data_IF_518177256070
#
_entry.id   IF_518177256070
#
_cell.length_a   1.000
_cell.length_b   1.000
_cell.length_c   1.000
_cell.angle_alpha   90.00
_cell.angle_beta   90.00
_cell.angle_gamma   90.00
#
_symmetry.space_group_name_H-M   'P 1'
#
loop_
_entity.id
_entity.type
_entity.pdbx_description
1 polymer ?
#
# COMPACT_ATOMS: atom_id res chain seq x y z
N UNK A 1 -11.17 16.99 13.77
CA UNK A 1 -9.46 16.40 13.56
C UNK A 1 -9.17 16.70 15.29
N UNK A 2 -8.07 15.65 15.73
CA UNK A 2 -7.75 15.53 17.34
C UNK A 2 -6.38 16.68 17.11
N UNK A 3 -6.47 17.70 17.86
CA UNK A 3 -5.12 18.71 17.91
C UNK A 3 -4.49 17.83 19.15
N UNK A 4 -2.97 17.97 18.45
CA UNK A 4 -1.75 17.87 19.47
C UNK A 4 -1.55 18.95 20.16
N UNK A 5 -2.14 18.81 21.60
CA UNK A 5 -2.26 19.91 22.71
C UNK A 5 -0.75 20.23 23.31
N UNK A 6 -0.33 18.50 23.80
CA UNK A 6 0.81 18.43 24.55
C UNK A 6 1.91 16.87 23.75
N UNK A 7 2.82 17.17 24.29
CA UNK A 7 4.02 16.26 24.12
C UNK A 7 3.43 14.39 24.23
N UNK A 8 2.80 15.17 25.49
CA UNK A 8 2.16 13.08 25.70
C UNK A 8 1.76 12.73 25.11
N UNK A 9 0.41 13.72 24.06
CA UNK A 9 -0.47 12.36 23.58
C UNK A 9 0.69 11.76 22.19
N UNK A 10 1.66 12.49 21.82
CA UNK A 10 2.62 11.61 20.91
C UNK A 10 3.54 10.26 21.66
N UNK A 11 3.44 10.63 22.90
CA UNK A 11 3.97 9.61 23.94
C UNK A 11 3.12 8.49 23.70
N UNK A 12 1.88 8.50 23.99
CA UNK A 12 1.15 7.85 24.33
C UNK A 12 0.60 7.18 22.71
N UNK A 13 0.45 7.58 21.61
CA UNK A 13 -0.02 6.86 20.37
C UNK A 13 1.35 6.06 20.11
N UNK A 14 2.54 6.04 20.57
CA UNK A 14 2.96 4.92 20.46
C UNK A 14 3.03 3.99 21.57
N UNK A 15 2.63 4.20 22.82
CA UNK A 15 2.38 3.48 23.89
C UNK A 15 1.47 2.62 23.07
N UNK A 16 0.44 2.71 23.21
CA UNK A 16 -1.31 2.34 22.41
C UNK A 16 -0.83 0.75 21.40
N UNK A 17 0.45 1.33 20.88
CA UNK A 17 0.88 0.34 19.78
C UNK A 17 1.62 -0.79 20.19
N UNK A 18 1.96 -1.12 21.61
CA UNK A 18 2.28 -2.15 22.73
C UNK A 18 1.77 -3.35 22.66
N UNK A 19 1.97 -4.57 22.38
CA UNK A 19 1.65 -5.76 22.19
C UNK A 19 2.06 -6.65 23.00
N UNK A 20 0.97 -7.42 23.86
CA UNK A 20 1.50 -8.72 24.70
C UNK A 20 2.19 -9.74 23.70
N UNK A 21 3.27 -10.71 24.33
CA UNK A 21 3.57 -11.70 23.64
C UNK A 21 2.67 -12.60 22.55
N UNK A 22 1.60 -12.95 23.05
CA UNK A 22 0.53 -13.72 22.82
C UNK A 22 0.14 -12.80 21.42
N UNK A 23 0.26 -11.90 20.95
CA UNK A 23 -0.75 -10.77 20.23
C UNK A 23 0.50 -10.28 18.95
N UNK A 24 1.83 -10.37 19.28
CA UNK A 24 2.94 -10.38 18.51
C UNK A 24 2.78 -10.93 17.34
N UNK A 25 2.96 -10.27 15.92
CA UNK A 25 2.50 -10.60 14.30
C UNK A 25 3.76 -10.58 13.75
N UNK A 26 4.11 -11.09 12.18
CA UNK A 26 5.11 -10.41 11.79
C UNK A 26 4.15 -10.24 10.46
N UNK A 27 4.40 -8.89 10.05
CA UNK A 27 4.48 -8.51 8.76
C UNK A 27 5.34 -8.46 8.09
N UNK A 28 5.37 -8.56 6.27
CA UNK A 28 6.64 -8.46 5.26
C UNK A 28 5.90 -7.68 4.07
N UNK A 29 7.08 -7.35 4.08
CA UNK A 29 6.62 -6.12 2.68
C UNK A 29 7.96 -6.55 2.06
N UNK A 30 7.55 -6.20 0.87
CA UNK A 30 8.41 -6.76 -0.71
C UNK A 30 8.55 -5.82 -1.43
N UNK A 31 9.58 -5.14 -2.22
CA UNK A 31 9.46 -4.35 -3.57
C UNK A 31 9.57 -4.72 -4.67
N UNK A 32 8.67 -4.67 -6.14
CA UNK A 32 9.93 -5.68 -7.08
C UNK A 32 9.31 -4.76 -8.36
N UNK A 33 10.69 -4.37 -9.30
CA UNK A 33 10.79 -4.01 -10.52
C UNK A 33 10.56 -4.70 -11.57
N UNK A 34 9.64 -3.73 -12.25
CA UNK A 34 8.27 -4.57 -13.09
C UNK A 34 8.46 -3.95 -14.37
N UNK A 35 8.84 -5.00 -15.47
CA UNK A 35 9.63 -4.11 -16.50
C UNK A 35 8.75 -5.29 -17.75
N UNK A 36 8.93 -4.63 -19.27
CA UNK A 36 8.19 -5.62 -20.45
C UNK A 36 9.49 -6.72 -20.77
N UNK A 37 8.64 -7.84 -20.44
CA UNK A 37 9.79 -8.47 -21.09
C UNK A 37 10.59 -8.76 -22.49
N UNK A 38 9.63 -7.60 -23.64
CA UNK A 38 10.48 -7.54 -24.51
C UNK A 38 11.26 -6.15 -24.44
N UNK A 39 11.18 -5.40 -24.12
CA UNK A 39 12.06 -4.09 -24.32
C UNK A 39 12.99 -4.09 -23.07
N UNK A 40 12.64 -4.83 -22.41
CA UNK A 40 13.33 -4.62 -20.68
C UNK A 40 13.10 -3.29 -20.03
N UNK A 41 12.73 -2.60 -20.75
CA UNK A 41 12.06 -1.38 -19.98
C UNK A 41 11.05 -1.39 -18.68
N UNK A 42 11.10 -0.28 -17.77
CA UNK A 42 10.30 -0.23 -16.70
C UNK A 42 8.97 -0.18 -16.65
N UNK A 43 7.52 -1.45 -16.50
CA UNK A 43 6.72 -0.78 -17.32
C UNK A 43 5.80 0.70 -16.79
N UNK A 44 5.17 1.65 -17.41
CA UNK A 44 4.30 2.94 -17.33
C UNK A 44 3.62 2.56 -16.21
N UNK A 45 2.65 4.00 -15.95
CA UNK A 45 1.39 3.68 -14.87
C UNK A 45 0.46 3.22 -15.88
N UNK A 46 -0.13 3.50 -16.86
CA UNK A 46 -0.57 3.39 -17.96
C UNK A 46 -0.51 2.81 -19.15
N UNK A 47 -1.45 1.97 -20.07
CA UNK A 47 -1.25 1.07 -21.29
C UNK A 47 -1.51 -0.01 -21.20
N UNK A 48 -0.99 -0.85 -22.48
CA UNK A 48 -1.62 -1.95 -22.65
C UNK A 48 -0.38 -3.33 -21.74
N UNK A 49 0.61 -2.66 -21.17
CA UNK A 49 1.58 -3.55 -20.84
C UNK A 49 1.85 -2.34 -19.46
N UNK A 50 0.54 -2.66 -18.17
CA UNK A 50 1.60 -1.51 -17.33
C UNK A 50 0.99 -1.86 -15.66
N UNK A 51 0.94 -0.53 -14.75
CA UNK A 51 0.79 -0.93 -13.26
C UNK A 51 -0.47 -0.80 -13.47
N UNK A 52 -1.86 -0.45 -14.07
CA UNK A 52 -3.29 0.07 -14.22
C UNK A 52 -3.24 -1.44 -14.67
N UNK A 53 -3.00 -2.16 -15.54
CA UNK A 53 -3.53 -3.61 -16.25
C UNK A 53 -2.75 -4.67 -14.74
N UNK A 54 -2.01 -4.54 -14.20
CA UNK A 54 -1.91 -5.40 -13.41
C UNK A 54 -3.03 -5.26 -12.23
N UNK A 55 -3.12 -3.73 -11.62
CA UNK A 55 -4.54 -3.25 -11.00
C UNK A 55 -5.58 -4.63 -11.23
N UNK A 56 -6.17 -3.97 -12.51
CA UNK A 56 -7.26 -4.43 -13.04
C UNK A 56 -7.33 -5.86 -12.87
N UNK A 57 -6.19 -6.82 -13.13
CA UNK A 57 -6.93 -8.42 -13.04
C UNK A 57 -6.26 -8.47 -11.04
N UNK A 58 -6.43 -7.80 -10.31
CA UNK A 58 -5.88 -8.18 -9.35
C UNK A 58 -7.46 -7.02 -8.35
N UNK A 59 -7.94 -6.16 -9.19
CA UNK A 59 -9.55 -6.03 -8.39
C UNK A 59 -10.59 -7.08 -8.82
N UNK A 60 -10.49 -8.03 -10.39
CA UNK A 60 -11.11 -9.19 -10.51
C UNK A 60 -10.67 -10.37 -9.22
N UNK A 61 -10.25 -9.88 -8.45
CA UNK A 61 -9.49 -11.21 -7.63
C UNK A 61 -10.24 -10.44 -6.26
N UNK A 62 -11.22 -9.67 -6.05
CA UNK A 62 -11.50 -9.16 -5.48
C UNK A 62 -10.70 -7.90 -4.33
N UNK A 63 -9.64 -7.34 -5.06
CA UNK A 63 -9.12 -6.56 -4.06
C UNK A 63 -9.90 -4.92 -4.51
N UNK A 64 -9.73 -4.15 -3.31
CA UNK A 64 -10.27 -2.70 -3.43
C UNK A 64 -9.69 -1.66 -3.61
N UNK A 65 -9.65 -1.22 -4.96
CA UNK A 65 -8.82 0.32 -5.53
C UNK A 65 -8.44 1.42 -4.23
N UNK A 66 -7.56 1.82 -3.86
CA UNK A 66 -7.07 3.16 -3.67
C UNK A 66 -6.83 4.13 -4.20
N UNK A 67 -7.32 5.29 -3.73
CA UNK A 67 -7.32 6.04 -5.08
C UNK A 67 -6.75 7.62 -4.59
N UNK A 68 -6.00 8.32 -5.39
CA UNK A 68 -5.82 9.73 -4.78
C UNK A 68 -6.08 10.40 -6.36
N UNK A 69 -7.09 11.36 -6.26
CA UNK A 69 -7.86 12.25 -7.03
C UNK A 69 -8.50 10.77 -8.04
N UNK A 70 -8.22 11.18 -9.75
CA UNK A 70 -8.75 10.10 -10.45
C UNK A 70 -8.06 9.16 -10.64
N UNK A 71 -6.84 9.07 -9.80
CA UNK A 71 -5.66 7.38 -10.00
C UNK A 71 -5.65 6.46 -9.59
N UNK A 72 -5.60 5.20 -9.60
CA UNK A 72 -5.32 4.35 -8.20
C UNK A 72 -3.84 4.43 -8.15
N UNK A 73 -3.55 4.41 -6.93
CA UNK A 73 -2.24 4.45 -6.29
C UNK A 73 -1.86 2.99 -5.90
N UNK A 74 -3.09 2.04 -5.58
CA UNK A 74 -2.65 0.85 -4.75
C UNK A 74 -3.96 0.12 -4.74
N UNK A 75 -3.70 -0.89 -3.80
CA UNK A 75 -4.97 -2.06 -3.19
C UNK A 75 -5.24 -2.49 -2.22
N UNK A 76 -5.89 -2.93 -1.17
CA UNK A 76 -6.48 -3.72 -0.44
C UNK A 76 -7.04 -4.66 -0.11
N UNK A 77 -6.77 -5.40 0.25
CA UNK A 77 -7.31 -7.21 0.40
C UNK A 77 -8.11 -7.17 1.54
#
# INVERSE_FOLDING_TARGET
MKYIENKNQLIDYFIEGSKSRPQWRIGTEHEKFLFELKSKKPIPYEGEISILKIFSELVKNNWTPIKEGKNVLGLVK
#
